data_IF_026772217815
#
_entry.id   IF_026772217815
#
_cell.length_a   1.000
_cell.length_b   1.000
_cell.length_c   1.000
_cell.angle_alpha   90.00
_cell.angle_beta   90.00
_cell.angle_gamma   90.00
#
_symmetry.space_group_name_H-M   'P 1'
#
loop_
_entity.id
_entity.type
_entity.pdbx_description
1 polymer ?
#
# COMPACT_ATOMS: atom_id res chain seq x y z
N UNK A 1 12.10 -0.82 -22.37
CA UNK A 1 12.64 0.38 -21.12
C UNK A 1 11.29 0.79 -20.40
N UNK A 2 10.91 1.86 -21.45
CA UNK A 2 10.11 2.68 -21.19
C UNK A 2 8.50 2.00 -20.41
N UNK A 3 7.55 1.24 -20.20
CA UNK A 3 6.82 0.72 -19.83
C UNK A 3 7.67 0.07 -18.57
N UNK A 4 8.56 -0.63 -18.33
CA UNK A 4 8.95 -1.34 -16.52
C UNK A 4 9.37 0.56 -16.01
N UNK A 5 9.45 2.03 -16.20
CA UNK A 5 9.87 2.71 -15.90
C UNK A 5 8.18 3.19 -15.59
N UNK A 6 7.69 3.68 -16.54
CA UNK A 6 6.06 3.76 -16.09
C UNK A 6 5.11 2.75 -15.00
N UNK A 7 5.51 1.47 -14.89
CA UNK A 7 5.39 0.28 -14.60
C UNK A 7 5.26 0.84 -12.63
N UNK A 8 7.00 0.85 -12.60
CA UNK A 8 7.90 1.40 -11.08
C UNK A 8 6.62 2.86 -10.79
N UNK A 9 6.81 3.70 -11.38
CA UNK A 9 6.36 5.33 -11.06
C UNK A 9 4.59 4.70 -10.50
N UNK A 10 3.86 4.11 -11.31
CA UNK A 10 2.40 3.76 -11.14
C UNK A 10 2.27 3.01 -10.09
N UNK A 11 3.18 2.35 -9.96
CA UNK A 11 2.82 1.02 -8.52
C UNK A 11 3.43 1.72 -7.48
N UNK A 12 4.43 2.87 -7.14
CA UNK A 12 4.89 3.75 -6.31
C UNK A 12 3.79 4.52 -6.08
N UNK A 13 3.05 4.85 -7.01
CA UNK A 13 1.92 6.14 -6.64
C UNK A 13 0.63 5.40 -6.18
N UNK A 14 0.53 4.24 -6.61
CA UNK A 14 -0.62 3.46 -5.84
C UNK A 14 -0.22 2.72 -4.47
N UNK A 15 1.33 2.77 -4.39
CA UNK A 15 1.09 1.93 -2.89
C UNK A 15 1.35 3.58 -2.04
N UNK A 16 1.62 4.73 -2.19
CA UNK A 16 1.13 5.50 -1.36
C UNK A 16 -0.27 6.09 -1.26
N UNK A 17 -0.93 6.14 -2.18
CA UNK A 17 -1.93 6.01 -2.30
C UNK A 17 -2.78 5.50 -0.54
N UNK A 18 -2.28 3.80 -1.06
CA UNK A 18 -2.88 3.34 0.21
C UNK A 18 -2.29 3.68 1.50
N UNK A 19 -0.82 3.94 1.59
CA UNK A 19 -0.60 4.56 2.52
C UNK A 19 -1.55 6.08 3.42
N UNK A 20 -1.82 6.64 2.62
CA UNK A 20 -2.71 7.99 2.22
C UNK A 20 -4.25 7.83 3.17
N UNK A 21 -4.38 6.90 1.99
CA UNK A 21 -6.35 6.88 1.99
C UNK A 21 -6.39 5.55 2.78
N UNK A 22 -5.87 4.43 2.71
CA UNK A 22 -6.12 2.62 2.78
C UNK A 22 -7.44 2.57 4.15
N UNK A 23 -6.97 3.37 5.12
CA UNK A 23 -7.54 3.67 6.46
C UNK A 23 -9.46 4.13 5.58
N UNK A 24 -9.72 4.32 4.66
CA UNK A 24 -11.07 4.40 4.22
C UNK A 24 -11.93 2.93 3.64
N UNK A 25 -10.39 2.57 3.55
CA UNK A 25 -11.02 0.95 2.94
C UNK A 25 -11.10 -0.25 4.18
N UNK A 26 -10.66 0.37 5.20
CA UNK A 26 -10.49 -0.41 6.18
C UNK A 26 -11.74 -1.33 7.01
N UNK A 27 -12.01 -2.23 7.62
CA UNK A 27 -12.72 -3.21 8.29
C UNK A 27 -12.98 -2.43 9.69
N UNK A 28 -13.59 -0.86 9.80
CA UNK A 28 -13.76 -0.95 11.07
C UNK A 28 -15.03 -1.08 11.86
N UNK A 29 -16.23 -1.58 11.43
CA UNK A 29 -17.38 -1.53 11.45
C UNK A 29 -17.90 -3.10 11.81
N UNK A 30 -18.12 -3.62 13.13
CA UNK A 30 -18.07 -4.54 13.60
C UNK A 30 -19.48 -5.43 13.36
N UNK A 31 -20.64 -4.40 13.24
CA UNK A 31 -21.64 -4.89 12.48
C UNK A 31 -21.82 -4.92 11.27
N UNK A 32 -21.55 -4.42 10.43
CA UNK A 32 -21.27 -4.73 8.97
C UNK A 32 -22.57 -3.57 8.28
N UNK A 33 -22.63 -2.51 8.92
CA UNK A 33 -23.68 -1.97 8.11
C UNK A 33 -23.45 -1.11 7.68
N UNK A 34 -22.14 -0.05 7.19
CA UNK A 34 -21.67 0.73 6.69
C UNK A 34 -21.21 0.13 4.99
N UNK A 35 -21.17 -0.91 4.87
CA UNK A 35 -21.71 -1.34 3.35
C UNK A 35 -20.14 -1.69 2.89
N UNK A 36 -18.80 -0.98 3.23
CA UNK A 36 -17.87 -1.25 2.72
C UNK A 36 -17.19 -0.46 1.24
N UNK A 37 -17.15 0.72 1.46
CA UNK A 37 -17.00 1.44 0.14
C UNK A 37 -15.51 1.10 -0.78
N UNK A 38 -15.33 0.57 -1.85
CA UNK A 38 -14.30 0.92 -1.99
C UNK A 38 -13.56 2.15 -2.60
N UNK A 39 -12.74 2.54 -2.41
CA UNK A 39 -12.51 4.22 -2.59
C UNK A 39 -11.55 4.02 -3.62
N UNK A 40 -12.11 5.40 -4.72
CA UNK A 40 -11.28 5.06 -6.11
C UNK A 40 -10.11 5.29 -6.38
N UNK A 41 -9.27 5.94 -5.30
CA UNK A 41 -7.61 5.72 -5.11
C UNK A 41 -7.05 4.73 -4.43
N UNK A 42 -8.02 3.76 -3.82
CA UNK A 42 -7.31 2.19 -3.67
C UNK A 42 -7.44 1.31 -5.43
N UNK A 43 -8.03 2.00 -6.07
CA UNK A 43 -8.12 0.96 -7.67
C UNK A 43 -6.91 0.90 -8.10
N UNK A 44 -6.41 0.12 -8.46
CA UNK A 44 -4.65 -0.19 -9.48
C UNK A 44 -5.37 0.75 -11.03
N UNK A 45 -6.81 0.49 -11.05
CA UNK A 45 -7.26 0.72 -12.75
C UNK A 45 -7.09 2.41 -12.88
N UNK A 46 -7.22 3.19 -11.62
CA UNK A 46 -6.54 4.46 -11.19
C UNK A 46 -5.64 5.36 -11.67
N UNK A 47 -4.74 4.18 -11.98
CA UNK A 47 -3.21 4.08 -11.78
C UNK A 47 -2.87 3.66 -13.13
N UNK A 48 -3.55 3.24 -14.31
CA UNK A 48 -3.02 2.43 -15.39
C UNK A 48 -2.77 0.54 -15.31
N UNK A 49 -3.24 0.17 -14.31
CA UNK A 49 -2.95 -0.84 -14.03
C UNK A 49 -4.11 -1.85 -14.87
N UNK A 50 -4.19 -2.73 -16.14
CA UNK A 50 -5.66 -3.50 -15.92
C UNK A 50 -5.17 -4.75 -15.89
N UNK A 51 -6.25 -5.77 -15.58
CA UNK A 51 -5.90 -7.06 -14.80
C UNK A 51 -4.50 -8.08 -15.54
N UNK A 52 -4.33 -8.02 -17.06
CA UNK A 52 -3.25 -8.35 -18.04
C UNK A 52 -2.09 -8.22 -17.12
N UNK A 53 -1.79 -6.67 -16.38
CA UNK A 53 -0.88 -6.46 -16.14
C UNK A 53 -0.20 -7.12 -14.67
N UNK A 54 -1.39 -7.44 -13.99
CA UNK A 54 -0.99 -7.70 -12.93
C UNK A 54 0.40 -8.72 -12.27
N UNK A 55 0.69 -9.57 -13.05
CA UNK A 55 1.75 -10.83 -12.87
C UNK A 55 2.75 -10.28 -13.54
N UNK A 56 3.23 -9.01 -13.95
CA UNK A 56 4.21 -8.37 -14.42
C UNK A 56 5.12 -8.30 -13.03
N UNK A 57 6.18 -8.65 -13.11
CA UNK A 57 7.17 -7.87 -12.18
C UNK A 57 7.57 -6.60 -11.94
N UNK A 58 7.68 -5.64 -10.79
CA UNK A 58 7.70 -4.33 -11.33
C UNK A 58 8.70 -4.13 -9.99
N UNK A 59 9.74 -3.12 -10.63
CA UNK A 59 10.98 -3.01 -9.48
C UNK A 59 10.14 -1.65 -8.65
N UNK A 60 10.74 -1.95 -6.65
CA UNK A 60 9.95 -1.11 -6.28
C UNK A 60 11.34 -0.40 -5.53
N UNK A 61 12.40 -1.06 -5.70
CA UNK A 61 13.50 -0.46 -4.54
C UNK A 61 13.61 -0.46 -2.94
N UNK A 62 12.87 -2.07 -2.88
CA UNK A 62 12.69 -2.14 -1.38
C UNK A 62 11.80 -1.27 -0.93
N UNK A 63 10.77 -0.44 -1.38
CA UNK A 63 9.61 0.36 -0.79
C UNK A 63 8.61 -0.50 -0.03
N UNK A 64 8.86 -1.65 0.01
CA UNK A 64 8.05 -2.44 0.89
C UNK A 64 8.37 -3.63 1.68
N UNK A 65 9.77 -3.48 1.24
CA UNK A 65 10.92 -4.63 1.43
C UNK A 65 11.43 -5.62 0.84
N UNK A 66 10.82 -5.97 -0.21
CA UNK A 66 11.23 -6.81 -1.36
C UNK A 66 11.94 -5.40 -2.48
N UNK A 67 12.70 -5.95 -3.58
CA UNK A 67 13.42 -5.03 -4.76
C UNK A 67 12.17 -4.84 -5.34
N UNK A 68 11.21 -6.11 -5.99
CA UNK A 68 10.37 -6.63 -6.85
C UNK A 68 9.35 -7.00 -6.58
N UNK A 69 8.02 -6.52 -6.96
CA UNK A 69 6.50 -7.48 -6.74
C UNK A 69 6.06 -7.37 -8.31
N UNK A 70 4.50 -8.21 -8.34
CA UNK A 70 3.55 -8.35 -9.04
C UNK A 70 2.85 -6.95 -8.49
N UNK A 71 1.75 -6.58 -9.41
CA UNK A 71 0.87 -6.28 -8.47
C UNK A 71 -0.56 -6.75 -7.65
N UNK A 72 -0.72 -7.93 -7.73
CA UNK A 72 -0.87 -8.87 -7.23
C UNK A 72 -0.29 -8.81 -5.50
N UNK A 73 0.70 -9.18 -5.44
CA UNK A 73 1.41 -9.07 -3.86
C UNK A 73 1.65 -7.44 -3.79
N UNK A 74 1.64 -6.72 -4.57
CA UNK A 74 1.44 -5.66 -3.97
C UNK A 74 0.03 -4.79 -3.37
N UNK A 75 -0.96 -5.54 -3.76
CA UNK A 75 -2.48 -5.30 -3.46
C UNK A 75 -2.90 -5.88 -2.00
N UNK A 76 -2.06 -7.50 -2.02
CA UNK A 76 -2.14 -8.49 -1.33
C UNK A 76 -1.83 -7.63 0.53
N UNK A 77 -0.77 -7.14 0.33
CA UNK A 77 0.06 -6.76 0.76
C UNK A 77 -0.34 -5.41 1.76
N UNK A 78 -0.62 -4.10 0.44
CA UNK A 78 -1.17 -2.92 1.10
C UNK A 78 -2.72 -3.31 1.47
N UNK A 79 -3.32 -4.12 1.07
CA UNK A 79 -4.87 -4.16 1.45
C UNK A 79 -4.69 -4.51 3.12
N UNK A 80 -3.66 -5.74 3.13
CA UNK A 80 -3.55 -6.69 4.43
C UNK A 80 -3.52 -5.04 6.02
N UNK A 81 -2.42 -4.80 5.40
CA UNK A 81 -1.75 -3.72 5.90
C UNK A 81 -2.02 -2.57 6.32
N UNK A 82 -3.15 -1.86 5.40
CA UNK A 82 -3.84 -0.45 5.52
C UNK A 82 -5.44 -0.41 5.48
N UNK A 83 -5.70 -1.91 5.29
CA UNK A 83 -7.76 -2.08 5.04
C UNK A 83 -8.06 -2.91 6.09
N UNK A 84 -6.76 -3.58 6.81
CA UNK A 84 -7.39 -4.54 7.60
C UNK A 84 -8.21 -3.78 8.84
N UNK A 85 -8.42 -4.47 10.02
CA UNK A 85 -8.89 -4.25 11.44
C UNK A 85 -8.57 -2.76 11.75
N UNK A 86 -7.67 -2.17 11.08
CA UNK A 86 -6.69 -0.98 11.97
C UNK A 86 -6.77 -0.01 10.27
N UNK A 87 -7.17 1.20 10.66
CA UNK A 87 -7.31 2.17 10.08
C UNK A 87 -5.85 3.38 10.62
N UNK A 88 -4.84 3.20 9.71
CA UNK A 88 -3.75 4.35 9.63
C UNK A 88 -4.09 5.60 9.37
N UNK A 89 -3.89 6.97 10.40
CA UNK A 89 -3.98 7.89 9.36
C UNK A 89 -2.32 8.66 9.94
N UNK A 90 -1.52 8.42 9.13
CA UNK A 90 -0.01 9.01 9.82
C UNK A 90 0.34 10.17 8.71
N UNK A 91 0.21 9.82 7.55
CA UNK A 91 0.71 10.52 6.21
C UNK A 91 0.65 12.26 6.15
N UNK A 92 -0.56 12.64 6.89
CA UNK A 92 -0.74 14.38 7.57
C UNK A 92 0.74 14.97 8.45
N UNK A 93 1.41 13.78 8.91
CA UNK A 93 2.42 14.30 9.80
C UNK A 93 3.56 15.08 8.93
N UNK A 94 3.89 16.18 9.59
CA UNK A 94 4.47 16.83 8.42
C UNK A 94 6.46 16.78 8.85
N UNK A 95 6.63 16.19 9.54
CA UNK A 95 7.75 15.71 10.20
C UNK A 95 8.32 13.93 9.36
N UNK A 96 9.52 14.14 8.37
CA UNK A 96 9.88 12.98 7.39
C UNK A 96 10.43 11.88 7.85
N UNK A 97 10.88 12.07 9.24
CA UNK A 97 11.42 11.14 10.53
C UNK A 97 10.07 10.77 10.59
N UNK A 98 9.21 11.03 11.42
CA UNK A 98 7.79 10.70 11.92
C UNK A 98 7.08 9.63 11.08
N UNK A 99 6.74 10.20 9.98
CA UNK A 99 6.66 9.18 8.90
C UNK A 99 7.13 8.16 8.36
N UNK A 100 7.94 8.07 8.51
CA UNK A 100 9.25 6.92 8.17
C UNK A 100 9.22 5.79 9.23
N UNK A 101 9.50 6.36 10.19
CA UNK A 101 8.81 5.93 11.59
C UNK A 101 7.94 5.04 11.67
N UNK A 102 6.63 5.53 11.63
CA UNK A 102 5.12 4.81 11.61
C UNK A 102 4.97 3.84 10.53
N UNK A 103 5.75 4.28 9.17
CA UNK A 103 5.63 3.51 7.86
C UNK A 103 6.18 2.44 8.58
N UNK A 104 7.77 2.16 8.85
CA UNK A 104 7.92 1.05 9.25
C UNK A 104 7.90 0.21 10.40
N UNK A 105 7.34 0.98 11.67
CA UNK A 105 6.53 -0.02 12.40
C UNK A 105 5.07 -0.78 11.65
N UNK A 106 4.17 0.18 10.76
CA UNK A 106 2.66 -0.75 10.15
C UNK A 106 3.28 -1.79 9.23
N UNK A 107 4.58 -1.23 8.06
CA UNK A 107 4.51 -2.19 7.07
C UNK A 107 5.27 -3.33 7.54
N UNK A 108 6.04 -3.18 8.96
CA UNK A 108 7.12 -4.20 9.02
C UNK A 108 7.22 -4.68 10.06
N UNK A 109 5.80 -5.07 11.09
CA UNK A 109 5.98 -5.25 12.69
C UNK A 109 6.95 -6.11 12.92
N UNK A 110 7.46 -7.38 12.22
CA UNK A 110 8.41 -8.78 12.85
C UNK A 110 9.63 -7.59 12.55
N UNK A 111 9.95 -7.51 11.92
CA UNK A 111 11.74 -7.08 11.47
C UNK A 111 11.76 -6.24 12.53
N UNK A 112 11.33 -5.55 13.50
CA UNK A 112 11.29 -5.04 14.94
C UNK A 112 12.03 -6.15 15.99
N UNK A 113 11.39 -7.16 15.84
CA UNK A 113 11.28 -8.84 16.71
C UNK A 113 13.26 -8.97 16.90
N UNK A 114 13.98 -8.55 15.55
CA UNK A 114 15.26 -9.08 15.34
C UNK A 114 16.42 -7.80 15.75
N UNK A 115 15.90 -6.94 16.29
CA UNK A 115 16.78 -5.79 16.41
C UNK A 115 16.38 -5.60 17.71
N UNK A 116 16.34 -6.63 18.36
CA UNK A 116 16.38 -6.34 20.12
C UNK A 116 16.97 -7.70 20.94
#
# INVERSE_FOLDING_TARGET
>A
MRQAALDSIRARMLIRAFRVRGHLGANLDPLGLSGGTRHPDLDPATYGFAPADFDRAIFLDGALGPASMTIREILAFVNEVYCGRIGYEYMHIQSPEQRNWMGLRIEAPDRLLLDL
#
